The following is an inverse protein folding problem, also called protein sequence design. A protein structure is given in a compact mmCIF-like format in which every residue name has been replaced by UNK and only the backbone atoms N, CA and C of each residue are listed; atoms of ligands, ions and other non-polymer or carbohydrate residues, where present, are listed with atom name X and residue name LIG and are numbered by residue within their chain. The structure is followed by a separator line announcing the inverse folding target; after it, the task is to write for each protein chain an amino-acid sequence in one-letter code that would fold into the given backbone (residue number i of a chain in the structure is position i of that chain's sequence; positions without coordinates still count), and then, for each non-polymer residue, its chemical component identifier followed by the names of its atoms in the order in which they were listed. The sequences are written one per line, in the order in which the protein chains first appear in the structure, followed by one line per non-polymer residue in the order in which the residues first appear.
data_IF_962489836688
#
_entry.id   IF_962489836688
#
_cell.length_a   1.000
_cell.length_b   1.000
_cell.length_c   1.000
_cell.angle_alpha   90.00
_cell.angle_beta   90.00
_cell.angle_gamma   90.00
#
_symmetry.space_group_name_H-M   'P 1'
#
loop_
_entity.id
_entity.type
_entity.pdbx_description
1 polymer ?
#
# COMPACT_ATOMS: atom_id res chain seq x y z
N UNK A 1 -0.90 -5.77 -12.63
CA UNK A 1 0.53 -6.28 -11.38
C UNK A 1 0.79 -5.25 -10.24
N UNK A 2 0.50 -5.87 -9.26
CA UNK A 2 0.25 -5.14 -7.86
C UNK A 2 1.01 -3.64 -7.34
N UNK A 3 1.99 -3.99 -7.42
CA UNK A 3 3.28 -2.93 -6.82
C UNK A 3 4.41 -2.93 -7.39
N UNK A 4 4.43 -2.06 -8.58
CA UNK A 4 6.08 -2.11 -8.86
C UNK A 4 7.06 -2.36 -7.79
N UNK A 5 8.30 -2.54 -7.75
CA UNK A 5 9.36 -2.79 -6.50
C UNK A 5 9.75 -1.55 -6.22
N UNK A 6 9.37 -0.59 -6.97
CA UNK A 6 9.73 0.62 -6.63
C UNK A 6 8.26 1.32 -6.16
N UNK A 7 7.25 1.28 -6.30
CA UNK A 7 6.10 1.35 -5.34
C UNK A 7 6.05 0.85 -4.15
N UNK A 8 6.69 -0.59 -4.13
CA UNK A 8 6.95 -1.24 -2.73
C UNK A 8 7.75 -0.63 -1.74
N UNK A 9 8.86 0.12 -2.32
CA UNK A 9 9.87 0.47 -1.67
C UNK A 9 9.70 1.97 -1.44
N UNK A 10 9.38 2.75 -2.33
CA UNK A 10 8.38 3.62 -1.84
C UNK A 10 7.75 4.19 -0.76
N UNK A 11 6.37 3.13 -0.62
CA UNK A 11 5.52 2.61 0.22
C UNK A 11 6.47 2.36 1.96
N UNK A 12 7.31 1.77 1.88
CA UNK A 12 8.41 1.19 3.00
C UNK A 12 9.32 2.96 3.71
N UNK A 13 9.35 3.75 2.19
CA UNK A 13 9.64 4.79 3.07
C UNK A 13 9.02 5.61 3.07
N UNK A 14 7.59 5.69 2.68
CA UNK A 14 6.42 6.26 3.70
C UNK A 14 6.57 5.79 5.00
N UNK A 15 6.43 4.66 5.16
CA UNK A 15 6.07 4.42 6.60
C UNK A 15 7.32 4.73 7.36
N UNK A 16 8.52 4.36 7.03
CA UNK A 16 9.44 4.78 7.92
C UNK A 16 9.35 6.50 7.79
N UNK A 17 8.84 7.12 7.41
CA UNK A 17 8.88 8.88 7.82
C UNK A 17 7.51 8.95 8.63
N UNK A 18 6.40 8.40 8.51
CA UNK A 18 5.69 8.43 9.55
C UNK A 18 6.30 8.12 10.82
N UNK A 19 6.28 6.86 10.94
CA UNK A 19 7.16 6.42 12.30
C UNK A 19 8.24 7.36 12.69
N UNK A 20 9.02 8.18 11.95
CA UNK A 20 9.92 9.02 12.52
C UNK A 20 9.55 10.14 12.84
N UNK A 21 8.21 10.53 12.42
CA UNK A 21 7.27 11.29 13.00
C UNK A 21 6.71 11.47 14.36
N UNK A 22 6.29 10.05 14.40
CA UNK A 22 6.17 10.08 15.86
C UNK A 22 6.67 9.40 16.85
N UNK A 23 7.48 9.00 17.00
CA UNK A 23 8.15 8.85 17.80
C UNK A 23 9.24 9.70 17.70
N UNK A 24 9.90 10.72 16.72
CA UNK A 24 10.91 11.73 17.20
C UNK A 24 12.32 11.29 17.76
N UNK A 25 12.35 10.39 17.91
CA UNK A 25 13.71 9.31 19.26
C UNK A 25 14.65 9.58 18.00
N UNK A 26 14.52 8.88 16.63
CA UNK A 26 15.56 7.82 15.87
C UNK A 26 15.46 8.76 14.75
N UNK A 27 16.57 9.19 13.60
CA UNK A 27 16.66 9.45 11.74
C UNK A 27 15.50 8.10 11.31
N UNK A 28 15.48 8.50 9.97
CA UNK A 28 14.59 7.89 8.95
C UNK A 28 15.15 6.26 8.97
N UNK A 29 16.81 6.99 8.71
CA UNK A 29 17.56 5.21 8.07
C UNK A 29 17.60 4.14 9.58
N UNK A 30 17.45 4.50 10.47
CA UNK A 30 16.87 3.91 11.40
C UNK A 30 15.65 3.10 11.26
N UNK A 31 14.65 3.88 10.76
CA UNK A 31 13.57 2.95 10.58
C UNK A 31 13.73 2.03 9.26
N UNK A 32 13.94 2.25 8.48
CA UNK A 32 14.73 1.75 7.55
C UNK A 32 15.53 0.25 7.57
N UNK A 33 16.54 0.55 8.51
CA UNK A 33 16.88 -0.53 8.56
C UNK A 33 16.14 -1.35 10.00
N UNK A 34 15.64 -1.14 10.99
CA UNK A 34 14.56 -1.94 11.53
C UNK A 34 13.61 -2.59 10.33
N UNK A 35 13.05 -2.17 9.37
CA UNK A 35 12.21 -2.89 8.61
C UNK A 35 12.78 -3.91 7.57
N UNK A 36 13.95 -3.76 7.50
CA UNK A 36 14.97 -4.65 6.99
C UNK A 36 15.53 -6.17 8.15
N UNK A 37 15.74 -5.69 9.27
CA UNK A 37 16.11 -6.29 10.48
C UNK A 37 15.24 -7.53 10.53
N UNK A 38 13.75 -6.50 10.79
CA UNK A 38 12.82 -7.19 11.41
C UNK A 38 12.48 -8.56 10.20
N UNK A 39 12.35 -8.08 8.92
CA UNK A 39 12.48 -9.12 7.91
C UNK A 39 13.87 -9.59 7.48
N UNK A 40 14.98 -10.21 8.66
CA UNK A 40 15.56 -10.88 8.54
C UNK A 40 17.11 -10.50 7.19
N UNK A 41 16.87 -8.81 7.34
CA UNK A 41 18.53 -8.44 5.85
C UNK A 41 18.80 -7.77 7.54
N UNK A 42 20.39 -7.77 7.34
CA UNK A 42 21.20 -6.87 8.08
C UNK A 42 20.93 -5.36 8.19
N UNK A 43 20.54 -4.73 7.04
CA UNK A 43 20.21 -3.21 6.86
C UNK A 43 19.20 -3.24 5.26
N UNK A 44 19.06 -1.79 5.34
CA UNK A 44 18.04 -1.72 4.35
C UNK A 44 18.64 -1.31 3.08
N UNK A 45 19.62 -1.30 2.84
CA UNK A 45 20.44 -1.02 1.57
C UNK A 45 21.11 -2.67 0.95
N UNK A 46 21.29 -3.58 1.97
CA UNK A 46 21.05 -5.00 1.47
C UNK A 46 19.11 -5.86 1.00
N UNK A 47 18.46 -4.94 1.73
CA UNK A 47 17.29 -5.37 1.53
C UNK A 47 16.43 -4.90 0.33
N UNK A 48 17.13 -3.32 -0.08
CA UNK A 48 16.99 -2.70 -1.75
C UNK A 48 17.53 -3.62 -2.51
N UNK A 49 18.82 -4.16 -2.11
CA UNK A 49 19.88 -4.43 -3.64
C UNK A 49 19.42 -6.11 -3.68
N UNK A 50 18.66 -6.71 -3.39
CA UNK A 50 18.08 -8.20 -3.11
C UNK A 50 16.71 -7.67 -3.86
N UNK A 51 15.93 -6.64 -3.69
CA UNK A 51 14.85 -6.25 -4.39
C UNK A 51 14.92 -5.86 -5.84
N UNK A 52 16.31 -5.39 -6.19
CA UNK A 52 16.76 -4.96 -7.30
C UNK A 52 17.30 -6.24 -8.46
N UNK A 53 17.30 -7.21 -7.77
CA UNK A 53 18.27 -8.21 -8.23
C UNK A 53 17.07 -9.34 -8.53
N UNK A 54 15.72 -9.24 -8.48
CA UNK A 54 14.45 -10.33 -8.26
C UNK A 54 13.29 -9.97 -9.38
N UNK A 55 13.43 -10.36 -10.06
CA UNK A 55 12.54 -10.39 -11.66
C UNK A 55 11.02 -9.88 -10.60
N UNK A 56 10.89 -8.75 -11.12
CA UNK A 56 9.26 -8.17 -10.73
C UNK A 56 7.91 -9.73 -10.26
N UNK A 57 7.14 -9.46 -10.00
CA UNK A 57 6.61 -10.25 -9.51
C UNK A 57 6.58 -12.03 -10.03
N UNK A 58 8.25 -12.11 -9.92
CA UNK A 58 8.68 -13.75 -9.68
C UNK A 58 8.17 -14.26 -8.10
N UNK A 59 8.73 -15.50 -8.31
CA UNK A 59 8.32 -16.40 -6.83
C UNK A 59 8.84 -15.44 -5.68
N UNK A 60 10.34 -15.09 -6.25
CA UNK A 60 10.82 -14.30 -5.17
C UNK A 60 11.01 -12.97 -4.65
N UNK A 61 10.36 -12.30 -5.45
CA UNK A 61 9.89 -10.98 -5.31
C UNK A 61 8.55 -10.95 -4.38
N UNK A 62 7.60 -11.98 -4.38
CA UNK A 62 6.94 -12.14 -3.46
C UNK A 62 6.62 -12.37 -2.30
N UNK A 63 7.49 -13.87 -2.05
CA UNK A 63 8.55 -14.13 -0.68
C UNK A 63 8.88 -12.94 -0.14
N UNK A 64 9.58 -12.25 -0.93
CA UNK A 64 10.59 -11.29 0.18
C UNK A 64 9.31 -9.87 0.49
N UNK A 65 8.40 -9.64 -0.47
CA UNK A 65 7.14 -9.08 0.31
C UNK A 65 6.19 -9.59 1.21
N UNK A 66 5.90 -10.71 1.00
CA UNK A 66 5.29 -11.11 2.22
C UNK A 66 5.87 -11.27 3.21
N UNK A 67 7.22 -11.56 3.73
CA UNK A 67 8.08 -11.42 4.97
C UNK A 67 8.24 -10.00 5.30
N UNK A 68 8.42 -9.39 4.40
CA UNK A 68 8.61 -7.52 4.81
C UNK A 68 7.17 -7.27 5.57
N UNK A 69 6.28 -7.54 4.26
CA UNK A 69 4.75 -7.09 5.09
C UNK A 69 4.08 -8.05 6.48
N UNK A 70 4.62 -8.81 6.90
CA UNK A 70 4.18 -9.39 7.79
C UNK A 70 4.84 -9.53 9.20
N UNK A 71 5.68 -8.35 9.10
CA UNK A 71 6.54 -7.72 10.20
C UNK A 71 6.61 -6.76 9.90
N UNK A 72 5.78 -5.87 9.36
CA UNK A 72 6.00 -4.45 9.65
C UNK A 72 5.28 -3.82 10.76
N UNK A 73 4.45 -4.55 11.20
CA UNK A 73 4.04 -4.10 12.20
C UNK A 73 4.51 -3.80 13.26
N UNK A 74 5.67 -4.65 13.77
CA UNK A 74 7.06 -4.65 14.64
C UNK A 74 8.13 -3.45 14.49
N UNK A 75 8.08 -3.38 13.24
CA UNK A 75 9.15 -1.98 12.96
C UNK A 75 8.82 -0.88 13.33
N UNK A 76 7.25 -0.62 12.04
CA UNK A 76 6.64 0.68 12.28
C UNK A 76 5.39 0.85 12.51
N UNK A 77 4.64 0.35 13.66
CA UNK A 77 3.65 0.54 14.18
C UNK A 77 2.75 1.65 14.18
N UNK A 78 3.03 2.50 14.38
CA UNK A 78 2.45 4.15 14.26
C UNK A 78 2.12 3.97 12.16
N UNK A 79 2.93 3.92 11.46
CA UNK A 79 2.27 3.56 10.49
C UNK A 79 1.66 2.71 9.55
N UNK A 80 1.64 1.45 10.30
CA UNK A 80 0.96 0.39 9.88
C UNK A 80 -0.05 0.31 9.21
N UNK A 81 -0.75 1.03 9.98
CA UNK A 81 -3.04 1.14 9.03
C UNK A 81 -2.66 1.63 8.22
N UNK A 82 -1.94 2.58 7.59
CA UNK A 82 -1.62 3.46 6.61
C UNK A 82 -0.80 2.82 5.19
N UNK A 83 0.19 2.19 5.66
CA UNK A 83 0.93 1.17 5.08
C UNK A 83 0.04 0.42 4.32
N UNK A 84 -0.55 -0.04 5.08
CA UNK A 84 -2.26 -1.61 4.72
C UNK A 84 -2.81 -1.08 3.87
N UNK A 85 -3.56 0.31 4.48
CA UNK A 85 -4.49 1.07 3.00
C UNK A 85 -3.83 1.31 1.84
N UNK A 86 -2.82 1.95 1.79
CA UNK A 86 -2.10 1.95 0.78
C UNK A 86 -1.89 0.52 -0.08
N UNK A 87 -1.04 -0.24 0.68
CA UNK A 87 -0.68 -1.69 -0.13
C UNK A 87 -2.61 -2.44 -1.22
N UNK A 88 -3.34 -2.62 -0.28
CA UNK A 88 -4.52 -2.59 -0.37
C UNK A 88 -4.73 -1.89 -1.50
N UNK A 89 -4.77 -0.39 -1.34
CA UNK A 89 -5.54 0.08 -2.44
C UNK A 89 -4.72 -0.15 -3.83
N UNK A 90 -3.54 -0.58 -3.85
CA UNK A 90 -2.51 -0.64 -5.11
C UNK A 90 -2.56 -1.85 -5.65
N UNK A 91 -3.30 -3.11 -4.67
CA UNK A 91 -3.68 -3.96 -4.92
C UNK A 91 -5.12 -4.56 -5.50
N UNK A 92 -6.07 -3.10 -5.31
CA UNK A 92 -7.33 -3.20 -5.85
C UNK A 92 -7.24 -2.33 -7.44
N UNK A 93 -6.50 -1.26 -7.06
CA UNK A 93 -6.22 -0.48 -8.67
C UNK A 93 -5.04 -1.43 -9.90
N UNK A 94 -4.65 -2.68 -9.19
CA UNK A 94 -4.19 -3.34 -10.79
C UNK A 94 -4.71 -3.93 -11.18
N UNK A 95 -5.97 -4.61 -10.17
CA UNK A 95 -6.77 -5.96 -10.57
C UNK A 95 -8.40 -5.99 -10.95
N UNK A 96 -8.57 -4.34 -10.56
CA UNK A 96 -9.58 -4.07 -10.86
C UNK A 96 -9.30 -2.75 -11.95
N UNK A 97 -9.87 -2.78 -13.01
CA UNK A 97 -9.79 -1.84 -14.09
C UNK A 97 -9.65 -0.67 -13.24
N UNK A 98 -9.99 0.97 -13.34
CA UNK A 98 -10.19 2.04 -13.52
C UNK A 98 -11.39 1.57 -13.94
N UNK A 99 -12.75 2.16 -13.88
CA UNK A 99 -14.02 1.83 -14.76
C UNK A 99 -14.31 3.28 -14.68
N UNK A 100 -13.34 3.51 -15.87
CA UNK A 100 -13.86 4.65 -16.51
C UNK A 100 -14.77 4.84 -17.41
N UNK A 101 -13.83 3.81 -18.51
CA UNK A 101 -14.37 3.81 -20.00
C UNK A 101 -15.41 2.81 -20.26
N UNK A 102 -16.27 1.91 -19.30
CA UNK A 102 -17.63 1.17 -19.82
C UNK A 102 -18.60 0.76 -18.67
N UNK A 103 -18.76 1.62 -17.26
CA UNK A 103 -20.00 1.93 -16.78
C UNK A 103 -21.08 1.77 -16.92
N UNK A 104 -21.60 1.30 -17.70
CA UNK A 104 -23.16 1.74 -18.61
C UNK A 104 -23.95 1.39 -17.70
N UNK A 105 -24.71 2.00 -17.00
CA UNK A 105 -26.42 1.48 -16.66
C UNK A 105 -26.55 0.39 -17.26
N UNK A 106 -26.84 -0.50 -16.19
CA UNK A 106 -27.65 -2.06 -16.91
C UNK A 106 -28.85 -2.40 -15.80
N UNK A 107 -29.65 -1.87 -16.22
CA UNK A 107 -30.93 -2.41 -15.23
C UNK A 107 -31.00 -3.90 -15.13
N UNK A 108 -30.08 -4.54 -15.44
CA UNK A 108 -30.47 -6.09 -15.51
C UNK A 108 -29.04 -6.19 -14.31
N UNK A 109 -27.95 -6.05 -14.26
CA UNK A 109 -27.56 -6.42 -13.06
C UNK A 109 -28.03 -5.84 -11.83
N UNK A 110 -26.98 -6.54 -10.80
CA UNK A 110 -27.33 -6.75 -9.39
C UNK A 110 -27.37 -5.52 -8.90
N UNK A 111 -26.15 -4.75 -9.30
CA UNK A 111 -25.68 -3.49 -8.67
C UNK A 111 -25.81 -2.12 -9.45
N UNK A 112 -26.78 -2.20 -10.68
CA UNK A 112 -27.16 -1.06 -11.65
C UNK A 112 -26.25 -0.79 -12.63
N UNK A 113 -25.08 -1.74 -12.95
CA UNK A 113 -24.19 -1.65 -13.47
C UNK A 113 -23.31 -2.87 -14.29
N UNK A 114 -23.06 -2.61 -15.75
CA UNK A 114 -22.51 -3.75 -16.37
C UNK A 114 -20.97 -4.30 -15.90
N UNK A 115 -21.18 -4.36 -15.04
CA UNK A 115 -19.52 -4.95 -14.02
C UNK A 115 -20.06 -5.25 -12.98
N UNK A 116 -19.54 -6.60 -12.61
CA UNK A 116 -19.67 -7.68 -11.45
C UNK A 116 -19.57 -7.03 -10.52
N UNK A 117 -20.39 -7.02 -9.22
CA UNK A 117 -19.80 -6.39 -8.15
C UNK A 117 -19.20 -7.26 -7.52
N UNK A 118 -17.80 -6.99 -6.85
CA UNK A 118 -16.68 -7.39 -6.58
C UNK A 118 -16.98 -7.18 -4.74
N UNK A 119 -17.22 -8.82 -3.93
CA UNK A 119 -17.03 -8.34 -2.77
C UNK A 119 -15.40 -8.35 -2.06
N UNK A 120 -15.44 -6.85 -1.53
CA UNK A 120 -14.22 -6.11 -1.23
C UNK A 120 -13.66 -7.20 -0.47
N UNK A 121 -14.57 -7.46 0.76
CA UNK A 121 -13.79 -8.47 2.28
C UNK A 121 -12.96 -9.67 1.86
N UNK A 122 -14.60 -10.39 0.80
CA UNK A 122 -13.62 -11.80 0.18
C UNK A 122 -12.63 -11.53 -0.30
N UNK A 123 -11.83 -10.66 -1.38
CA UNK A 123 -10.82 -10.58 -1.89
C UNK A 123 -9.89 -9.89 -1.27
N UNK A 124 -10.24 -9.20 -0.29
CA UNK A 124 -9.02 -8.74 0.25
C UNK A 124 -8.60 -9.96 1.49
N UNK A 125 -9.70 -10.67 2.05
CA UNK A 125 -9.11 -11.64 3.21
C UNK A 125 -8.43 -12.73 2.59
N UNK A 126 -9.07 -13.24 1.30
CA UNK A 126 -8.41 -14.60 0.48
C UNK A 126 -6.83 -14.11 0.15
N UNK A 127 -6.45 -13.12 -0.76
CA UNK A 127 -5.15 -12.74 -0.55
C UNK A 127 -4.16 -11.44 0.41
N UNK A 128 -4.70 -11.28 1.66
CA UNK A 128 -4.03 -11.14 2.49
C UNK A 128 -3.63 -11.61 3.87
N UNK A 129 -4.88 -12.24 3.91
CA UNK A 129 -5.29 -12.99 5.67
C UNK A 129 -3.65 -13.70 5.87
N UNK A 130 -2.92 -13.83 5.13
CA UNK A 130 -1.44 -14.86 5.45
C UNK A 130 -0.68 -13.51 5.79
N UNK A 131 -0.76 -12.41 5.13
CA UNK A 131 0.40 -11.41 5.53
C UNK A 131 -0.32 -10.02 6.64
N UNK A 132 -1.60 -10.05 6.31
CA UNK A 132 -1.84 -8.79 8.01
C UNK A 132 -3.03 -9.22 8.89
N UNK A 133 -2.77 -9.12 10.26
CA UNK A 133 -3.32 -9.31 10.90
C UNK A 133 -5.12 -8.97 10.95
N UNK A 134 -6.22 -9.58 10.58
CA UNK A 134 -7.39 -9.56 10.45
C UNK A 134 -8.25 -8.13 10.93
N UNK A 135 -7.45 -7.64 12.47
CA UNK A 135 -7.95 -6.28 12.45
C UNK A 135 -7.24 -5.56 11.92
N UNK A 136 -6.05 -5.45 11.24
CA UNK A 136 -6.19 -4.22 10.11
C UNK A 136 -6.29 -4.56 8.81
N UNK A 137 -7.31 -5.60 8.42
CA UNK A 137 -7.65 -5.83 7.39
C UNK A 137 -8.97 -5.35 7.07
N UNK A 138 -9.75 -5.40 8.44
CA UNK A 138 -10.66 -5.16 8.48
C UNK A 138 -11.05 -3.28 8.43
N UNK A 139 -10.23 -2.56 9.47
CA UNK A 139 -9.80 -1.27 9.20
C UNK A 139 -9.86 -0.81 7.87
N UNK A 140 -8.84 -1.13 7.46
CA UNK A 140 -8.43 -1.17 5.70
C UNK A 140 -9.59 -1.02 4.86
N UNK A 141 -10.44 -2.18 4.82
CA UNK A 141 -11.49 -2.49 3.60
C UNK A 141 -12.40 -1.47 4.53
N UNK A 142 -13.13 -1.51 5.94
CA UNK A 142 -13.85 0.01 6.01
C UNK A 142 -13.36 1.21 5.54
N UNK A 143 -12.26 1.68 5.50
CA UNK A 143 -11.70 2.71 4.21
C UNK A 143 -12.04 2.88 2.99
N UNK A 144 -11.64 1.94 2.84
CA UNK A 144 -11.53 1.30 1.20
C UNK A 144 -13.02 1.35 0.75
N UNK A 145 -14.27 1.12 1.31
CA UNK A 145 -15.87 0.51 1.02
C UNK A 145 -15.92 2.27 1.36
N UNK A 146 -15.74 3.03 2.58
CA UNK A 146 -15.88 4.60 1.92
C UNK A 146 -15.65 5.25 1.43
N UNK A 147 -14.62 4.93 0.80
CA UNK A 147 -13.58 6.02 -0.50
C UNK A 147 -14.52 5.78 -1.88
N UNK A 148 -15.09 4.48 -1.72
CA UNK A 148 -15.52 4.13 -3.26
C UNK A 148 -14.54 3.43 -4.14
N UNK A 149 -15.45 3.25 -5.55
CA UNK A 149 -14.25 2.87 -6.69
C UNK A 149 -13.69 3.71 -7.13
N UNK A 150 -12.58 3.94 -6.52
CA UNK A 150 -11.36 4.58 -7.20
C UNK A 150 -10.74 5.92 -6.94
N UNK A 151 -11.60 6.55 -6.46
CA UNK A 151 -11.26 8.38 -6.17
C UNK A 151 -9.90 8.31 -5.84
N UNK A 152 -8.88 9.16 -6.36
CA UNK A 152 -8.49 10.19 -6.75
C UNK A 152 -7.88 10.48 -8.19
N UNK A 153 -8.10 11.17 -8.77
CA UNK A 153 -7.44 12.08 -9.95
C UNK A 153 -5.64 11.58 -10.09
N UNK A 154 -4.96 11.30 -10.60
CA UNK A 154 -3.66 11.51 -10.86
C UNK A 154 -3.06 12.91 -11.01
N UNK A 155 -4.18 14.25 -10.25
CA UNK A 155 -3.72 15.55 -10.44
C UNK A 155 -3.06 15.58 -8.75
N UNK A 156 -1.41 15.49 -9.27
CA UNK A 156 -0.48 16.26 -8.48
C UNK A 156 -1.28 17.55 -7.74
N UNK A 157 -1.22 16.99 -6.39
CA UNK A 157 -1.26 17.84 -5.40
C UNK A 157 -0.42 19.15 -5.51
N UNK A 158 0.54 20.06 -6.20
CA UNK A 158 0.52 21.54 -6.28
C UNK A 158 0.12 21.98 -5.13
N UNK A 159 0.95 21.81 -3.86
CA UNK A 159 1.29 22.69 -3.39
C UNK A 159 1.87 23.55 -3.82
N UNK A 160 1.14 24.90 -4.20
CA UNK A 160 1.70 26.11 -4.78
C UNK A 160 1.40 26.92 -2.97
N UNK A 161 3.11 26.84 -2.88
CA UNK A 161 3.31 27.92 -1.63
C UNK A 161 3.08 29.08 -2.08
N UNK A 162 1.43 29.16 -1.55
CA UNK A 162 1.31 30.73 -1.71
C UNK A 162 2.39 31.40 -1.07
N UNK A 163 3.58 31.62 -1.14
CA UNK A 163 4.71 32.60 -0.73
C UNK A 163 3.81 34.20 -1.43
N UNK A 164 3.11 34.53 -0.26
CA UNK A 164 2.59 35.85 0.15
C UNK A 164 4.09 36.38 0.56
N UNK A 165 4.46 37.04 -0.31
CA UNK A 165 6.41 37.96 -0.06
C UNK A 165 6.45 39.14 -1.24
N UNK A 166 5.37 40.25 -0.56
CA UNK A 166 6.35 41.60 -1.01
C UNK A 166 6.77 42.05 -2.05
N UNK A 167 6.42 42.27 -2.80
CA UNK A 167 6.66 43.50 -3.69
C UNK A 167 5.28 44.63 -4.19
#
# INVERSE_FOLDING_TARGET
MYLTPESFITNLKRAAKIEKRAQNQHNHTFFLDKIASVSGYKNWALLHKNLDKVRFGGPQFREIRKIVNSRLVKAVPNAIQEYVISDLRSYLKGNFEKLAEFSMPDSSSTNGFSHPSIDLTASITENFSDIYPESLLQVAIDVLEKEGPWCMDDGDIYFEEFGLSDW
#
